data_IF_294408427873
#
_entry.id   IF_294408427873
#
_cell.length_a   1.000
_cell.length_b   1.000
_cell.length_c   1.000
_cell.angle_alpha   90.00
_cell.angle_beta   90.00
_cell.angle_gamma   90.00
#
_symmetry.space_group_name_H-M   'P 1'
#
loop_
_entity.id
_entity.type
_entity.pdbx_description
1 polymer ?
#
# COMPACT_ATOMS: atom_id res chain seq x y z
N UNK A 1 21.31 9.86 1.19
CA UNK A 1 21.06 8.54 0.17
C UNK A 1 22.13 7.73 0.26
N UNK A 2 21.85 6.35 0.83
CA UNK A 2 22.17 5.00 0.89
C UNK A 2 22.99 4.88 -0.64
N UNK A 3 22.56 5.05 -1.77
CA UNK A 3 23.50 5.08 -2.95
C UNK A 3 23.39 6.30 -3.89
N UNK A 4 24.20 6.88 -5.05
CA UNK A 4 24.93 7.83 -5.42
C UNK A 4 23.30 7.49 -6.82
N UNK A 5 23.32 8.69 -7.04
CA UNK A 5 22.27 8.49 -8.35
C UNK A 5 22.43 8.13 -9.40
N UNK A 6 23.99 7.87 -10.09
CA UNK A 6 24.32 7.53 -11.04
C UNK A 6 24.25 6.09 -11.36
N UNK A 7 23.97 5.11 -10.11
CA UNK A 7 23.53 4.17 -9.84
C UNK A 7 22.03 3.55 -10.28
N UNK A 8 21.70 4.18 -9.30
CA UNK A 8 19.50 4.46 -9.17
C UNK A 8 18.93 5.06 -10.40
N UNK A 9 19.86 5.71 -11.51
CA UNK A 9 19.20 6.52 -12.55
C UNK A 9 19.04 5.71 -13.61
N UNK A 10 19.68 4.17 -13.91
CA UNK A 10 19.78 2.97 -14.76
C UNK A 10 19.54 1.88 -14.12
N UNK A 11 17.93 1.03 -14.72
CA UNK A 11 17.69 -0.27 -14.45
C UNK A 11 19.15 -1.08 -14.04
N UNK A 12 19.92 -1.37 -15.15
CA UNK A 12 21.10 -1.85 -15.55
C UNK A 12 21.94 -1.70 -14.79
N UNK A 13 22.64 -0.78 -14.54
CA UNK A 13 23.54 -0.09 -13.80
C UNK A 13 22.92 -0.89 -11.90
N UNK A 14 21.85 -0.51 -11.90
CA UNK A 14 21.29 -1.05 -10.41
C UNK A 14 21.70 -2.27 -10.34
N UNK A 15 21.30 -3.22 -11.36
CA UNK A 15 21.57 -4.87 -11.41
C UNK A 15 22.98 -5.03 -11.06
N UNK A 16 23.80 -4.56 -11.94
CA UNK A 16 25.22 -4.72 -12.31
C UNK A 16 25.54 -4.76 -10.29
N UNK A 17 25.26 -3.43 -9.48
CA UNK A 17 25.83 -3.10 -8.14
C UNK A 17 25.15 -3.91 -7.49
N UNK A 18 24.12 -4.50 -7.59
CA UNK A 18 23.52 -5.61 -6.74
C UNK A 18 24.40 -6.73 -6.42
N UNK A 19 25.33 -7.56 -7.82
CA UNK A 19 26.22 -8.53 -7.61
C UNK A 19 26.93 -7.84 -6.80
N UNK A 20 27.82 -6.25 -6.89
CA UNK A 20 29.16 -6.09 -5.85
C UNK A 20 28.59 -6.59 -4.66
N UNK A 21 27.44 -6.10 -4.58
CA UNK A 21 27.16 -5.92 -3.21
C UNK A 21 26.86 -7.62 -2.38
N UNK A 22 26.42 -7.87 -2.77
CA UNK A 22 26.71 -9.55 -2.89
C UNK A 22 27.89 -10.09 -2.51
N UNK A 23 28.29 -9.69 -3.33
CA UNK A 23 30.72 -10.47 -3.09
C UNK A 23 30.62 -9.45 -2.01
N UNK A 24 30.28 -8.32 -1.58
CA UNK A 24 31.17 -7.45 -0.01
C UNK A 24 30.43 -8.31 0.77
N UNK A 25 29.13 -8.50 1.08
CA UNK A 25 28.79 -9.34 1.54
C UNK A 25 29.53 -10.87 2.22
N UNK A 26 29.31 -11.75 0.93
CA UNK A 26 30.66 -12.65 1.13
C UNK A 26 32.04 -12.59 1.23
N UNK A 27 32.21 -11.10 1.15
CA UNK A 27 33.66 -11.27 1.68
C UNK A 27 33.52 -10.87 3.39
N UNK A 28 32.99 -10.35 4.09
CA UNK A 28 32.61 -9.82 5.34
C UNK A 28 32.28 -11.13 6.06
N UNK A 29 31.52 -12.10 5.03
CA UNK A 29 31.55 -13.05 6.13
C UNK A 29 32.95 -14.24 6.30
N UNK A 30 33.70 -14.27 5.13
CA UNK A 30 34.54 -14.71 4.95
C UNK A 30 35.51 -14.57 5.98
N UNK A 31 36.18 -12.62 6.11
CA UNK A 31 36.60 -12.26 6.95
C UNK A 31 36.59 -12.58 8.56
N UNK A 32 34.93 -12.40 8.49
CA UNK A 32 34.78 -12.59 10.25
C UNK A 32 34.86 -13.80 9.99
N UNK A 33 34.47 -15.26 9.58
CA UNK A 33 34.66 -16.32 9.81
C UNK A 33 36.46 -16.72 9.92
N UNK A 34 37.37 -16.26 9.35
CA UNK A 34 38.74 -16.24 9.74
C UNK A 34 38.81 -16.06 10.73
N UNK A 35 38.58 -14.53 11.42
CA UNK A 35 39.04 -14.29 12.63
C UNK A 35 38.11 -14.80 13.73
N UNK A 36 37.46 -15.55 13.60
CA UNK A 36 36.60 -16.23 14.71
C UNK A 36 36.87 -17.53 14.51
N UNK A 37 37.83 -18.41 13.85
CA UNK A 37 37.86 -19.71 13.57
C UNK A 37 37.81 -20.61 15.40
N UNK A 38 37.74 -20.08 16.25
CA UNK A 38 37.89 -20.59 17.50
C UNK A 38 36.78 -20.55 17.88
N UNK A 39 35.60 -20.24 17.44
CA UNK A 39 34.33 -19.99 18.07
C UNK A 39 33.70 -21.25 18.52
N UNK A 40 32.08 -21.49 18.41
CA UNK A 40 31.59 -22.58 18.06
C UNK A 40 30.83 -21.93 16.75
N UNK A 41 29.97 -23.17 16.08
CA UNK A 41 29.52 -22.61 15.09
C UNK A 41 28.13 -22.03 14.83
N UNK A 42 27.51 -21.77 15.55
CA UNK A 42 26.37 -20.72 15.84
C UNK A 42 27.02 -19.68 16.19
N UNK A 43 27.97 -19.56 17.13
CA UNK A 43 28.41 -18.11 17.34
C UNK A 43 29.17 -17.40 16.49
N UNK A 44 29.87 -18.25 15.44
CA UNK A 44 30.44 -17.81 14.20
C UNK A 44 28.80 -17.30 13.05
N UNK A 45 28.21 -18.27 12.75
CA UNK A 45 27.05 -17.85 12.33
C UNK A 45 26.19 -16.61 12.75
N UNK A 46 26.36 -16.65 13.92
CA UNK A 46 25.90 -15.05 14.39
C UNK A 46 26.40 -13.79 14.28
N UNK A 47 27.71 -13.96 14.74
CA UNK A 47 28.96 -12.33 14.46
C UNK A 47 28.81 -12.34 12.99
N UNK A 48 28.63 -13.39 12.00
CA UNK A 48 28.43 -13.22 10.48
C UNK A 48 27.52 -12.56 9.91
N UNK A 49 26.52 -13.11 10.76
CA UNK A 49 24.98 -12.59 10.56
C UNK A 49 24.95 -10.71 10.52
N UNK A 50 25.74 -11.00 11.95
CA UNK A 50 25.82 -9.13 12.52
C UNK A 50 25.92 -8.12 11.44
N UNK A 51 27.54 -8.53 11.12
CA UNK A 51 28.41 -7.47 10.51
C UNK A 51 27.76 -7.33 8.99
N UNK A 52 27.45 -8.70 8.45
CA UNK A 52 26.79 -8.46 7.10
C UNK A 52 25.24 -7.44 7.06
N UNK A 53 24.43 -7.94 8.04
CA UNK A 53 22.97 -6.89 8.44
C UNK A 53 23.46 -5.46 8.90
N UNK A 54 24.82 -5.56 9.23
CA UNK A 54 25.20 -3.80 9.29
C UNK A 54 25.22 -3.10 7.99
N UNK A 55 26.26 -3.68 7.43
CA UNK A 55 27.00 -3.72 5.93
C UNK A 55 25.64 -3.65 5.14
N UNK A 56 24.41 -4.31 5.47
CA UNK A 56 23.31 -4.04 3.95
C UNK A 56 22.68 -3.25 4.78
N UNK A 57 22.00 -3.17 6.14
CA UNK A 57 21.25 -1.81 6.47
C UNK A 57 21.47 -0.49 5.86
N UNK A 58 22.91 -0.47 6.45
CA UNK A 58 23.72 0.87 5.64
C UNK A 58 22.72 1.51 4.16
N UNK A 59 22.92 0.80 3.47
CA UNK A 59 21.98 0.63 2.12
C UNK A 59 20.56 0.93 2.67
N UNK A 60 19.98 0.98 3.49
CA UNK A 60 18.67 1.58 3.58
C UNK A 60 17.55 0.06 3.39
N UNK A 61 18.46 -1.41 3.25
CA UNK A 61 17.39 -2.34 3.02
C UNK A 61 16.80 -2.63 4.09
N UNK A 62 15.71 -3.52 3.80
CA UNK A 62 14.76 -4.69 4.69
C UNK A 62 16.11 -5.87 4.94
N UNK A 63 16.22 -5.89 5.87
CA UNK A 63 17.60 -7.14 6.70
C UNK A 63 16.42 -8.12 7.19
N UNK A 64 16.42 -9.29 6.69
CA UNK A 64 15.77 -10.31 7.25
C UNK A 64 16.07 -10.18 9.18
N UNK A 65 15.08 -10.64 9.87
CA UNK A 65 15.22 -10.91 11.30
C UNK A 65 15.70 -9.86 11.75
N UNK A 66 16.24 -8.70 11.64
CA UNK A 66 16.92 -7.37 11.97
C UNK A 66 16.12 -7.04 13.47
N UNK A 67 14.85 -7.08 13.15
CA UNK A 67 14.51 -6.23 14.17
C UNK A 67 13.69 -7.58 15.49
N UNK A 68 13.79 -8.72 15.22
CA UNK A 68 13.26 -9.83 16.14
C UNK A 68 13.87 -10.41 17.77
N UNK A 69 13.72 -10.43 18.43
CA UNK A 69 14.37 -10.39 19.55
C UNK A 69 15.27 -11.74 19.22
N UNK A 70 16.54 -11.30 19.42
CA UNK A 70 17.65 -12.32 19.23
C UNK A 70 17.54 -13.51 19.77
N UNK A 71 17.14 -13.79 21.04
CA UNK A 71 16.99 -15.07 21.96
C UNK A 71 15.84 -15.84 21.40
N UNK A 72 14.81 -15.41 20.90
CA UNK A 72 13.86 -15.78 19.98
C UNK A 72 14.00 -16.71 18.85
N UNK A 73 15.22 -16.62 18.29
CA UNK A 73 15.25 -16.85 16.86
C UNK A 73 16.31 -18.15 16.95
N UNK A 74 16.27 -19.50 16.38
CA UNK A 74 17.04 -20.43 15.83
C UNK A 74 18.34 -20.09 14.62
N UNK A 75 19.21 -20.86 14.80
CA UNK A 75 21.06 -20.27 14.15
C UNK A 75 20.51 -20.35 12.61
N UNK A 76 19.64 -21.40 12.15
CA UNK A 76 19.05 -21.67 11.15
C UNK A 76 18.14 -20.00 10.43
N UNK A 77 17.84 -19.18 11.18
CA UNK A 77 17.40 -18.06 10.83
C UNK A 77 18.23 -17.24 10.15
N UNK A 78 19.45 -17.17 10.58
CA UNK A 78 20.30 -16.50 10.46
C UNK A 78 21.57 -17.40 9.22
N UNK A 79 21.66 -18.13 9.05
CA UNK A 79 22.14 -18.96 7.90
C UNK A 79 21.13 -18.28 6.59
N UNK A 80 20.03 -18.51 6.68
CA UNK A 80 18.51 -18.29 6.11
C UNK A 80 18.40 -16.65 5.34
N UNK A 81 19.20 -15.81 5.94
CA UNK A 81 19.34 -14.46 6.33
C UNK A 81 20.80 -14.35 5.46
N UNK A 82 22.10 -14.77 5.76
CA UNK A 82 23.26 -15.00 4.92
C UNK A 82 22.99 -15.60 3.43
N UNK A 83 22.56 -16.79 3.42
CA UNK A 83 22.45 -16.73 1.66
C UNK A 83 21.20 -15.94 0.64
N UNK A 84 20.41 -15.15 2.16
CA UNK A 84 19.85 -14.15 0.98
C UNK A 84 20.86 -13.13 0.63
N UNK A 85 21.37 -12.24 1.78
CA UNK A 85 22.50 -11.76 1.58
C UNK A 85 23.70 -11.32 0.70
N UNK A 86 24.33 -12.63 0.54
CA UNK A 86 24.86 -13.05 -0.95
C UNK A 86 24.29 -13.88 -1.76
N UNK A 87 23.12 -13.51 -2.30
CA UNK A 87 22.49 -13.33 -3.73
C UNK A 87 22.26 -12.22 -4.12
N UNK A 88 23.01 -12.27 -5.30
CA UNK A 88 22.70 -10.93 -6.27
C UNK A 88 21.05 -10.27 -6.48
N UNK A 89 20.23 -11.88 -6.86
CA UNK A 89 18.60 -11.44 -6.93
C UNK A 89 18.18 -11.05 -5.88
N UNK A 90 18.71 -11.68 -4.62
CA UNK A 90 17.98 -10.72 -3.41
C UNK A 90 18.42 -9.34 -3.51
N UNK A 91 19.68 -8.72 -3.97
CA UNK A 91 20.39 -7.62 -3.47
C UNK A 91 19.16 -6.44 -5.09
N UNK A 92 19.23 -7.43 -5.81
CA UNK A 92 18.25 -6.65 -7.07
C UNK A 92 17.10 -6.03 -6.36
N UNK A 93 16.36 -7.17 -6.36
CA UNK A 93 15.09 -6.78 -5.62
C UNK A 93 15.14 -5.80 -4.59
N UNK A 94 16.15 -5.83 -3.37
CA UNK A 94 15.78 -4.37 -2.68
C UNK A 94 16.18 -3.29 -3.63
N UNK A 95 17.02 -3.29 -4.00
CA UNK A 95 18.07 -2.12 -4.80
C UNK A 95 16.81 -1.43 -5.81
N UNK A 96 16.02 -2.64 -6.63
CA UNK A 96 14.63 -1.82 -7.35
C UNK A 96 13.11 -1.30 -6.63
N UNK A 97 13.52 -1.68 -5.44
CA UNK A 97 12.48 -1.21 -4.43
C UNK A 97 13.03 0.38 -3.65
N UNK A 98 14.37 0.28 -3.56
CA UNK A 98 14.60 1.59 -3.20
C UNK A 98 14.91 2.53 -4.62
N UNK A 99 15.09 2.34 -5.55
CA UNK A 99 15.12 3.18 -6.34
C UNK A 99 13.69 3.87 -6.66
N UNK A 100 12.64 2.90 -6.80
CA UNK A 100 11.32 2.82 -6.90
C UNK A 100 10.73 3.81 -5.72
N UNK A 101 11.23 3.78 -5.27
CA UNK A 101 10.97 4.95 -3.23
C UNK A 101 11.05 6.66 -4.12
N UNK A 102 12.56 6.27 -4.59
CA UNK A 102 13.82 7.16 -4.36
C UNK A 102 12.98 8.20 -5.69
N UNK A 103 12.66 7.60 -7.29
CA UNK A 103 11.94 7.96 -7.91
C UNK A 103 10.53 8.77 -8.25
N UNK A 104 9.71 7.98 -7.55
CA UNK A 104 8.60 8.29 -6.98
C UNK A 104 8.62 9.77 -6.10
N UNK A 105 10.05 9.59 -4.82
CA UNK A 105 10.34 11.25 -4.47
C UNK A 105 11.08 12.12 -5.57
N UNK A 106 11.49 12.37 -6.42
CA UNK A 106 12.43 12.88 -7.15
C UNK A 106 10.96 13.17 -8.06
N UNK A 107 10.20 12.76 -8.32
CA UNK A 107 9.24 12.66 -9.47
C UNK A 107 8.10 14.04 -8.59
N UNK A 108 7.99 13.89 -7.56
CA UNK A 108 7.12 14.73 -6.34
C UNK A 108 8.19 15.80 -6.27
N UNK A 109 9.04 16.44 -6.15
CA UNK A 109 9.80 16.94 -5.82
C UNK A 109 9.72 18.17 -6.81
N UNK A 110 10.14 17.43 -7.92
CA UNK A 110 10.56 18.01 -9.27
C UNK A 110 9.36 18.20 -10.13
N UNK A 111 8.13 18.36 -9.21
CA UNK A 111 7.18 18.67 -10.27
C UNK A 111 6.42 17.77 -11.18
N UNK A 112 6.94 16.81 -11.26
CA UNK A 112 6.57 15.86 -12.83
C UNK A 112 5.50 14.93 -12.08
N UNK A 113 4.92 14.77 -11.17
CA UNK A 113 3.85 14.06 -10.98
C UNK A 113 2.71 15.19 -9.77
N UNK A 114 1.79 15.02 -9.75
CA UNK A 114 1.15 16.23 -8.85
C UNK A 114 0.27 16.55 -9.95
N UNK A 115 -0.45 17.71 -9.08
CA UNK A 115 -1.56 18.73 -10.07
C UNK A 115 -0.87 20.23 -9.63
N UNK A 116 -0.33 20.98 -10.59
CA UNK A 116 -0.53 22.50 -10.14
C UNK A 116 -1.57 22.60 -10.54
N UNK A 117 -2.43 23.81 -9.28
CA UNK A 117 -3.20 24.55 -9.30
C UNK A 117 -2.66 26.09 -9.70
N UNK A 118 -3.13 26.64 -10.61
CA UNK A 118 -2.84 27.94 -11.34
C UNK A 118 -4.58 28.22 -11.57
N UNK A 119 -4.38 29.99 -11.00
CA UNK A 119 -5.31 30.69 -11.14
C UNK A 119 -5.36 31.59 -12.83
N UNK A 120 -6.44 30.87 -13.30
CA UNK A 120 -6.97 31.79 -14.42
C UNK A 120 -7.19 32.68 -14.07
N UNK A 121 -6.38 34.13 -14.43
CA UNK A 121 -7.28 35.27 -14.22
C UNK A 121 -8.67 35.44 -14.79
N UNK A 122 -9.26 34.87 -15.88
CA UNK A 122 -10.34 35.25 -16.12
C UNK A 122 -11.45 33.93 -15.70
N UNK A 123 -11.02 33.08 -15.05
CA UNK A 123 -11.73 31.86 -14.13
C UNK A 123 -12.16 31.79 -12.59
N UNK A 124 -13.09 32.06 -12.33
CA UNK A 124 -13.23 32.08 -10.12
C UNK A 124 -13.21 30.71 -9.82
N UNK A 125 -12.44 30.13 -10.64
CA UNK A 125 -12.07 28.29 -10.24
C UNK A 125 -10.87 28.08 -10.56
N UNK A 126 -9.64 27.84 -9.81
CA UNK A 126 -8.58 27.43 -9.73
C UNK A 126 -8.59 26.26 -10.95
N UNK A 127 -7.94 26.19 -12.06
CA UNK A 127 -7.62 25.50 -13.34
C UNK A 127 -6.30 24.64 -12.89
N UNK A 128 -6.34 23.45 -13.19
CA UNK A 128 -5.19 22.43 -12.86
C UNK A 128 -4.63 22.24 -14.56
N UNK A 129 -3.01 22.17 -14.70
CA UNK A 129 -3.07 21.51 -15.51
C UNK A 129 -2.18 20.51 -15.24
N UNK A 130 -2.27 19.71 -16.95
CA UNK A 130 -1.62 18.65 -17.19
C UNK A 130 -1.04 17.67 -16.79
N UNK A 131 0.07 18.00 -15.71
CA UNK A 131 1.06 16.49 -14.95
C UNK A 131 0.21 15.45 -15.07
N UNK A 132 1.05 14.70 -14.95
CA UNK A 132 0.27 13.50 -14.81
C UNK A 132 0.14 12.91 -13.37
N UNK A 133 -1.41 12.61 -12.90
CA UNK A 133 -1.70 13.03 -11.80
C UNK A 133 -1.14 11.39 -10.55
N UNK A 134 -0.52 10.73 -10.52
CA UNK A 134 0.03 9.87 -10.27
C UNK A 134 1.29 8.90 -10.17
N UNK A 135 1.82 9.25 -11.64
CA UNK A 135 3.11 8.65 -11.91
C UNK A 135 3.96 9.27 -13.03
N UNK A 136 4.77 9.86 -13.17
CA UNK A 136 5.73 10.30 -14.49
C UNK A 136 5.61 9.39 -15.61
N UNK A 137 5.44 10.06 -17.10
CA UNK A 137 5.57 9.28 -17.86
C UNK A 137 7.00 8.29 -18.37
N UNK A 138 7.81 8.45 -17.80
CA UNK A 138 9.06 7.47 -17.76
C UNK A 138 8.48 6.17 -16.72
N UNK A 139 8.39 6.69 -15.97
CA UNK A 139 7.52 5.40 -14.70
C UNK A 139 6.47 4.66 -15.41
N UNK A 140 5.35 5.32 -16.39
CA UNK A 140 4.53 4.50 -16.91
C UNK A 140 5.65 3.90 -18.08
N UNK A 141 6.12 4.36 -18.72
CA UNK A 141 6.94 3.51 -20.22
C UNK A 141 7.84 2.51 -19.66
N UNK A 142 8.86 3.14 -18.59
CA UNK A 142 9.40 1.62 -17.78
C UNK A 142 8.13 0.33 -17.33
N UNK A 143 7.17 0.33 -16.69
CA UNK A 143 5.95 -0.63 -16.16
C UNK A 143 5.44 -0.79 -17.76
N UNK A 144 5.28 0.07 -18.34
CA UNK A 144 4.30 -0.42 -19.94
C UNK A 144 5.58 -1.70 -20.55
N UNK A 145 6.48 -1.26 -20.84
CA UNK A 145 7.75 -2.02 -21.12
C UNK A 145 7.88 -3.19 -20.49
N UNK A 146 8.11 -3.42 -19.48
CA UNK A 146 8.35 -4.64 -17.99
C UNK A 146 6.83 -5.44 -18.19
N UNK A 147 5.65 -4.88 -18.59
CA UNK A 147 4.31 -5.61 -18.74
C UNK A 147 4.77 -6.72 -20.43
N UNK A 148 5.30 -5.65 -21.04
CA UNK A 148 5.33 -6.82 -22.51
C UNK A 148 6.16 -7.51 -22.36
N UNK A 149 7.71 -7.33 -22.08
CA UNK A 149 8.82 -8.25 -21.67
C UNK A 149 7.86 -9.35 -20.76
N UNK A 150 6.97 -8.94 -20.23
CA UNK A 150 6.95 -10.27 -18.85
C UNK A 150 5.85 -11.35 -19.34
N UNK A 151 4.98 -10.29 -20.86
CA UNK A 151 3.94 -11.16 -21.57
C UNK A 151 4.80 -12.32 -22.18
N UNK A 152 5.62 -11.32 -23.09
CA UNK A 152 6.46 -12.25 -24.14
C UNK A 152 6.81 -13.49 -23.69
N UNK A 153 7.73 -13.20 -22.84
CA UNK A 153 8.27 -14.31 -21.80
C UNK A 153 6.84 -15.42 -21.47
N UNK A 154 5.70 -15.27 -20.90
CA UNK A 154 5.18 -16.25 -20.73
C UNK A 154 4.04 -16.57 -22.15
N UNK A 155 4.49 -15.93 -23.08
CA UNK A 155 3.83 -16.69 -24.73
C UNK A 155 5.04 -17.58 -25.08
N UNK A 156 6.24 -17.34 -24.73
CA UNK A 156 7.33 -18.49 -25.04
C UNK A 156 7.71 -19.64 -23.95
N UNK A 157 6.88 -20.20 -22.91
CA UNK A 157 7.13 -21.06 -22.12
C UNK A 157 5.81 -21.67 -21.77
N UNK A 158 6.35 -23.16 -21.33
CA UNK A 158 5.06 -24.17 -21.37
C UNK A 158 5.61 -24.52 -20.28
N UNK A 159 4.49 -25.16 -19.68
CA UNK A 159 4.15 -26.33 -18.94
C UNK A 159 4.25 -27.87 -19.35
N UNK A 160 4.86 -28.41 -18.54
CA UNK A 160 4.56 -29.79 -18.96
C UNK A 160 4.62 -31.33 -17.70
N UNK A 161 3.28 -31.64 -17.50
CA UNK A 161 3.10 -32.27 -16.13
C UNK A 161 3.90 -33.67 -16.46
N UNK A 162 4.13 -34.11 -15.33
CA UNK A 162 4.71 -35.56 -15.27
C UNK A 162 4.28 -36.56 -16.20
N UNK A 163 2.84 -36.16 -16.70
CA UNK A 163 2.20 -37.18 -17.57
C UNK A 163 1.92 -37.07 -19.00
N UNK A 164 3.17 -36.26 -19.54
CA UNK A 164 3.67 -35.41 -20.70
C UNK A 164 2.54 -34.57 -21.39
N UNK A 165 1.53 -34.04 -20.56
CA UNK A 165 0.33 -33.01 -21.05
C UNK A 165 1.68 -31.83 -21.35
N UNK A 166 1.40 -30.73 -22.06
CA UNK A 166 1.61 -29.55 -22.26
C UNK A 166 0.75 -28.44 -22.12
N UNK A 167 0.71 -27.80 -21.55
CA UNK A 167 -0.07 -26.02 -21.64
C UNK A 167 0.77 -25.37 -21.43
N UNK A 168 0.39 -23.72 -22.55
CA UNK A 168 1.03 -22.91 -22.68
C UNK A 168 1.44 -22.19 -21.01
N UNK A 169 2.23 -21.44 -20.47
CA UNK A 169 2.35 -21.12 -20.01
C UNK A 169 1.07 -19.65 -19.74
N UNK A 170 1.11 -18.95 -20.37
CA UNK A 170 -0.08 -17.77 -21.00
C UNK A 170 -1.20 -18.36 -20.50
N UNK A 171 -1.65 -19.25 -20.75
CA UNK A 171 -2.98 -19.95 -20.89
C UNK A 171 -3.18 -20.36 -19.45
N UNK A 172 -2.43 -20.81 -18.90
CA UNK A 172 -2.11 -21.18 -17.37
C UNK A 172 -2.69 -19.54 -16.57
N UNK A 173 -1.74 -18.57 -16.76
CA UNK A 173 -2.01 -17.42 -16.60
C UNK A 173 -3.32 -16.69 -16.45
N UNK A 174 -3.93 -17.39 -18.03
CA UNK A 174 -5.31 -16.41 -18.10
C UNK A 174 -6.14 -17.23 -17.50
N UNK A 175 -5.92 -18.55 -17.00
CA UNK A 175 -7.13 -19.19 -16.22
C UNK A 175 -7.37 -19.06 -14.79
N UNK A 176 -5.67 -18.85 -14.59
CA UNK A 176 -5.51 -18.69 -13.17
C UNK A 176 -5.87 -17.09 -12.35
N UNK A 177 -5.48 -17.17 -11.18
CA UNK A 177 -5.60 -16.10 -10.47
C UNK A 177 -4.93 -15.22 -10.43
N UNK A 178 -3.38 -15.20 -11.38
CA UNK A 178 -2.52 -14.24 -11.92
C UNK A 178 -3.38 -13.55 -12.73
N UNK A 179 -4.08 -13.86 -13.20
CA UNK A 179 -5.06 -12.48 -14.58
C UNK A 179 -6.08 -11.86 -13.46
N UNK A 180 -5.46 -10.28 -13.81
CA UNK A 180 -6.05 -9.45 -13.28
C UNK A 180 -7.73 -9.50 -13.31
N UNK A 181 -7.80 -9.85 -14.56
CA UNK A 181 -9.39 -9.65 -14.37
C UNK A 181 -10.37 -10.74 -13.98
N UNK A 182 -9.99 -12.27 -13.46
CA UNK A 182 -10.56 -13.25 -12.36
C UNK A 182 -10.22 -12.56 -11.42
N UNK A 183 -8.93 -12.28 -10.59
CA UNK A 183 -8.97 -11.40 -10.00
C UNK A 183 -9.84 -10.40 -9.46
N UNK A 184 -10.46 -9.78 -10.17
CA UNK A 184 -11.39 -8.59 -10.20
C UNK A 184 -12.72 -9.17 -10.10
N UNK A 185 -13.06 -10.09 -10.32
CA UNK A 185 -13.95 -11.20 -10.47
C UNK A 185 -14.35 -11.33 -9.35
N UNK A 186 -13.81 -12.04 -8.74
CA UNK A 186 -13.57 -12.69 -7.24
C UNK A 186 -13.56 -11.73 -6.02
N UNK A 187 -13.00 -10.32 -6.71
CA UNK A 187 -12.73 -9.08 -5.78
C UNK A 187 -14.30 -9.02 -5.43
N UNK A 188 -15.36 -8.87 -6.74
CA UNK A 188 -16.49 -8.09 -7.02
C UNK A 188 -17.90 -9.17 -6.41
N UNK A 189 -17.50 -10.46 -6.53
CA UNK A 189 -18.33 -11.87 -5.60
C UNK A 189 -18.03 -11.73 -4.18
N UNK A 190 -16.83 -11.82 -3.63
CA UNK A 190 -16.82 -11.29 -2.31
C UNK A 190 -16.95 -10.33 -1.65
N UNK A 191 -17.15 -8.82 -2.52
CA UNK A 191 -17.84 -8.05 -1.63
C UNK A 191 -19.58 -8.13 -1.97
N UNK A 192 -20.26 -8.51 -2.45
CA UNK A 192 -21.29 -9.25 -2.49
C UNK A 192 -21.39 -10.10 -1.57
N UNK A 193 -20.97 -11.18 -1.58
CA UNK A 193 -20.89 -12.03 -0.41
C UNK A 193 -21.00 -11.44 0.73
N UNK A 194 -20.29 -10.24 0.95
CA UNK A 194 -20.19 -9.72 2.66
C UNK A 194 -21.60 -8.76 2.62
N UNK A 195 -21.82 -7.81 1.61
CA UNK A 195 -22.75 -7.52 1.68
C UNK A 195 -24.05 -8.25 1.85
N UNK A 196 -24.45 -9.22 1.21
CA UNK A 196 -25.58 -10.27 1.60
C UNK A 196 -25.34 -10.92 2.96
N UNK A 197 -24.58 -11.15 3.87
CA UNK A 197 -24.15 -11.32 4.89
C UNK A 197 -24.51 -10.44 6.06
N UNK A 198 -23.89 -8.85 5.76
CA UNK A 198 -24.26 -7.79 6.14
C UNK A 198 -25.95 -8.10 6.63
N UNK A 199 -26.48 -8.36 5.53
CA UNK A 199 -28.00 -7.89 5.76
C UNK A 199 -28.74 -9.10 6.24
N UNK A 200 -28.42 -10.19 6.36
CA UNK A 200 -28.34 -11.41 6.79
C UNK A 200 -28.54 -11.23 8.23
N UNK A 201 -27.37 -10.24 8.80
CA UNK A 201 -27.23 -10.25 9.90
C UNK A 201 -27.80 -9.11 10.83
N UNK A 202 -28.25 -8.04 10.22
CA UNK A 202 -28.78 -7.00 10.17
C UNK A 202 -27.96 -5.93 10.62
N UNK A 203 -27.13 -6.04 10.14
CA UNK A 203 -25.80 -4.92 10.02
C UNK A 203 -26.36 -3.90 9.48
N UNK A 204 -25.47 -3.04 9.60
CA UNK A 204 -25.52 -1.28 9.05
C UNK A 204 -23.62 -1.07 8.41
N UNK A 205 -24.13 -0.63 7.49
CA UNK A 205 -22.80 -0.23 6.34
C UNK A 205 -22.47 1.52 6.77
N UNK A 206 -21.26 1.62 7.02
CA UNK A 206 -20.72 2.99 7.07
C UNK A 206 -19.31 2.77 6.06
N UNK A 207 -19.11 3.61 5.51
CA UNK A 207 -18.25 4.09 4.66
C UNK A 207 -17.28 5.38 4.95
N UNK A 208 -15.77 5.26 5.55
CA UNK A 208 -15.23 5.96 5.98
C UNK A 208 -13.73 6.32 4.86
N UNK A 209 -13.66 7.44 4.43
CA UNK A 209 -12.15 8.43 4.26
C UNK A 209 -11.28 8.29 5.34
N UNK A 210 -10.21 8.04 4.74
CA UNK A 210 -8.93 8.08 5.18
C UNK A 210 -8.00 8.89 5.39
N UNK A 211 -7.22 10.26 5.39
CA UNK A 211 -6.61 10.87 5.41
C UNK A 211 -5.66 10.98 5.75
N UNK A 212 -3.96 11.07 5.33
CA UNK A 212 -2.98 11.19 6.14
C UNK A 212 -2.62 12.69 6.38
N UNK A 213 -2.09 13.08 8.10
CA UNK A 213 -1.56 14.37 8.42
C UNK A 213 -0.78 15.05 7.14
N UNK A 214 -0.56 16.30 7.03
CA UNK A 214 -0.27 17.13 6.01
C UNK A 214 1.42 16.80 6.19
N UNK A 215 1.64 16.70 6.84
CA UNK A 215 3.19 16.38 6.91
C UNK A 215 3.89 14.97 6.22
N UNK A 216 2.46 13.97 5.36
CA UNK A 216 2.69 13.37 4.14
C UNK A 216 2.58 13.32 3.18
N UNK A 217 1.96 14.79 3.10
CA UNK A 217 2.13 15.12 1.67
C UNK A 217 2.68 16.48 1.26
N UNK A 218 3.66 16.05 -0.19
CA UNK A 218 4.40 16.62 -0.76
C UNK A 218 4.30 18.06 -0.65
N UNK A 219 2.80 18.00 -1.26
CA UNK A 219 2.40 19.66 -1.64
C UNK A 219 1.80 19.98 -0.62
N UNK A 220 2.05 20.16 0.86
CA UNK A 220 2.20 20.84 2.08
C UNK A 220 3.20 21.61 2.28
N UNK A 221 3.21 22.63 3.14
CA UNK A 221 4.26 23.44 3.62
C UNK A 221 4.67 22.69 4.90
N UNK A 222 4.38 21.77 5.37
CA UNK A 222 4.43 20.95 6.24
C UNK A 222 5.04 19.36 6.18
N UNK A 223 5.42 19.33 4.69
CA UNK A 223 6.11 17.95 4.42
C UNK A 223 7.39 17.65 4.98
N UNK A 224 7.38 16.19 5.84
CA UNK A 224 8.31 16.19 6.39
C UNK A 224 9.94 15.05 5.71
N UNK A 225 9.47 15.47 3.97
CA UNK A 225 10.07 14.22 3.34
C UNK A 225 9.51 12.58 3.70
N UNK A 226 8.68 12.28 4.98
CA UNK A 226 8.32 11.31 4.21
C UNK A 226 7.87 10.91 3.12
N UNK A 227 7.82 9.43 2.55
CA UNK A 227 7.31 8.75 1.06
C UNK A 227 5.95 8.18 1.23
N UNK A 228 5.23 7.65 0.28
CA UNK A 228 4.28 7.22 0.28
C UNK A 228 3.78 5.97 1.40
N UNK A 229 5.38 5.31 1.11
CA UNK A 229 5.24 4.27 1.96
C UNK A 229 5.27 4.40 3.59
N UNK A 230 6.33 5.24 4.45
CA UNK A 230 5.82 6.00 5.10
C UNK A 230 4.28 6.17 5.69
N UNK A 231 3.78 7.06 4.72
CA UNK A 231 2.12 7.27 4.96
C UNK A 231 1.87 6.13 4.81
N UNK A 232 1.98 5.44 4.27
CA UNK A 232 0.76 3.93 4.25
C UNK A 232 1.48 3.17 5.71
N UNK A 233 2.36 3.18 6.36
CA UNK A 233 2.99 2.38 7.16
C UNK A 233 2.32 2.98 8.18
N UNK A 234 2.10 4.86 8.60
CA UNK A 234 1.46 5.15 9.13
C UNK A 234 -0.43 4.93 9.75
N UNK A 235 -0.87 4.62 8.23
CA UNK A 235 -2.39 4.31 8.57
C UNK A 235 -2.37 2.51 8.92
N UNK A 236 -1.19 1.74 8.44
CA UNK A 236 -1.53 0.46 8.49
C UNK A 236 -1.33 0.62 10.04
N UNK A 237 -0.53 1.14 10.81
CA UNK A 237 0.14 0.96 12.00
C UNK A 237 -1.21 1.29 12.71
N UNK A 238 -1.76 2.66 12.55
CA UNK A 238 -2.86 3.23 13.62
C UNK A 238 -3.85 2.29 13.18
N UNK A 239 -4.09 1.81 12.12
CA UNK A 239 -5.51 0.92 11.86
C UNK A 239 -5.13 -0.55 12.88
N UNK A 240 -4.08 -0.92 12.89
CA UNK A 240 -3.54 -2.18 13.86
C UNK A 240 -3.92 -2.01 15.39
N UNK A 241 -3.56 0.01 16.05
CA UNK A 241 -4.13 -0.06 17.39
C UNK A 241 -5.43 -0.02 17.29
N UNK A 242 -6.38 0.83 16.11
CA UNK A 242 -7.61 0.37 16.64
C UNK A 242 -8.69 -0.31 16.98
N UNK A 243 -7.92 -1.87 16.06
CA UNK A 243 -8.42 -2.57 15.41
C UNK A 243 -8.31 -3.73 17.03
N UNK A 244 -6.89 -3.31 17.54
CA UNK A 244 -6.72 -3.93 18.55
C UNK A 244 -7.77 -3.43 19.97
N UNK A 245 -8.02 -1.99 20.07
CA UNK A 245 -9.00 -1.94 20.40
C UNK A 245 -10.32 -2.47 20.39
N UNK A 246 -10.96 -2.23 19.46
CA UNK A 246 -12.16 -2.92 18.91
C UNK A 246 -12.37 -4.57 19.16
N UNK A 247 -11.25 -4.96 19.21
CA UNK A 247 -11.12 -6.76 19.62
C UNK A 247 -11.43 -6.89 20.73
N UNK A 248 -10.54 -5.85 21.84
CA UNK A 248 -10.57 -6.12 23.51
C UNK A 248 -11.55 -5.48 23.53
N UNK A 249 -12.57 -5.01 22.81
CA UNK A 249 -14.18 -4.11 23.60
C UNK A 249 -14.84 -5.42 23.07
N UNK A 250 -14.53 -6.21 22.47
CA UNK A 250 -15.48 -7.27 21.72
C UNK A 250 -16.56 -6.83 20.64
N UNK A 251 -16.05 -5.64 19.95
CA UNK A 251 -16.90 -5.35 18.87
C UNK A 251 -16.59 -6.14 17.94
N UNK A 252 -17.63 -6.46 17.18
CA UNK A 252 -17.54 -7.16 15.96
C UNK A 252 -18.32 -6.03 14.55
N UNK A 253 -17.08 -6.54 13.40
CA UNK A 253 -17.61 -5.48 12.18
C UNK A 253 -16.74 -6.78 11.27
N UNK A 254 -16.65 -6.00 9.64
CA UNK A 254 -16.51 -6.68 8.72
C UNK A 254 -16.11 -5.52 7.79
N UNK A 255 -15.73 -6.06 6.45
CA UNK A 255 -15.63 -5.32 5.20
C UNK A 255 -14.23 -4.94 4.74
N UNK A 256 -14.33 -4.55 4.09
CA UNK A 256 -13.16 -4.09 2.61
C UNK A 256 -12.50 -2.63 2.59
N UNK A 257 -11.25 -2.39 2.56
CA UNK A 257 -10.48 -1.09 2.56
C UNK A 257 -9.98 -1.18 0.95
N UNK A 258 -10.18 -0.29 0.37
CA UNK A 258 -8.91 0.07 -0.88
C UNK A 258 -8.40 1.30 -0.63
N UNK A 259 -7.14 1.33 -1.16
CA UNK A 259 -6.30 1.97 -0.84
C UNK A 259 -5.71 2.87 -2.57
N UNK A 260 -6.51 4.47 -2.03
CA UNK A 260 -6.07 5.43 -3.66
C UNK A 260 -4.77 6.20 -3.04
N UNK A 261 -4.22 7.11 -4.32
CA UNK A 261 -3.43 7.93 -3.99
C UNK A 261 -4.01 9.06 -4.06
N UNK A 262 -3.69 9.98 -3.03
CA UNK A 262 -3.76 11.59 -3.70
C UNK A 262 -2.83 11.63 -5.05
N UNK A 263 -3.28 13.43 -5.29
CA UNK A 263 -2.26 13.55 -6.45
C UNK A 263 -0.86 13.94 -6.43
N UNK A 264 -0.63 13.78 -5.13
CA UNK A 264 0.88 13.81 -4.93
C UNK A 264 1.47 12.39 -4.00
N UNK A 265 1.13 11.46 -4.33
CA UNK A 265 1.12 10.29 -4.28
C UNK A 265 0.84 9.67 -2.49
N UNK A 266 0.51 10.46 -2.41
CA UNK A 266 0.04 10.47 -0.48
C UNK A 266 -1.14 9.41 -0.36
N UNK A 267 -0.69 8.33 0.27
CA UNK A 267 -2.72 6.95 -0.19
C UNK A 267 -3.44 7.52 1.44
N UNK A 268 -4.69 7.03 0.20
CA UNK A 268 -5.77 7.77 0.95
C UNK A 268 -6.76 6.01 0.88
N UNK A 269 -7.34 6.17 2.13
CA UNK A 269 -8.01 4.75 2.36
C UNK A 269 -9.41 5.06 2.11
N UNK A 270 -10.30 4.53 1.85
CA UNK A 270 -11.55 4.10 1.69
C UNK A 270 -12.09 2.89 2.13
N UNK A 271 -13.08 2.63 3.85
CA UNK A 271 -13.24 1.25 3.69
C UNK A 271 -14.57 1.55 3.80
N UNK A 272 -15.20 0.03 3.68
CA UNK A 272 -16.68 0.04 3.65
C UNK A 272 -16.66 -1.28 4.96
N UNK A 273 -17.08 -0.88 6.27
CA UNK A 273 -17.03 -1.65 7.63
C UNK A 273 -18.70 -1.64 7.60
N UNK A 274 -18.89 -2.81 7.82
CA UNK A 274 -20.30 -3.27 8.44
C UNK A 274 -20.10 -3.74 9.97
N UNK A 275 -21.44 -3.52 10.37
CA UNK A 275 -21.31 -3.45 11.89
C UNK A 275 -22.50 -3.57 12.59
N UNK A 276 -23.09 -4.09 14.02
CA UNK A 276 -23.89 -3.72 14.40
C UNK A 276 -24.53 -2.49 15.03
N UNK A 277 -25.94 -2.18 14.21
CA UNK A 277 -26.80 -0.68 14.85
C UNK A 277 -26.09 -0.31 16.10
N UNK A 278 -26.50 -0.90 17.00
CA UNK A 278 -26.57 -0.44 18.56
C UNK A 278 -25.10 -0.61 18.86
N UNK A 279 -23.88 -1.00 17.60
CA UNK A 279 -22.22 -0.49 18.43
C UNK A 279 -21.90 0.13 17.43
N UNK A 280 -22.54 0.90 16.43
CA UNK A 280 -21.63 2.01 15.52
C UNK A 280 -21.17 3.46 16.04
N UNK A 281 -22.21 4.05 17.29
CA UNK A 281 -21.57 5.27 17.92
C UNK A 281 -20.22 4.79 18.47
N UNK A 282 -20.11 3.44 18.77
CA UNK A 282 -18.83 2.98 19.68
C UNK A 282 -17.43 2.47 19.41
N UNK A 283 -17.71 2.23 17.95
CA UNK A 283 -17.23 2.00 16.86
C UNK A 283 -16.21 2.94 16.12
N UNK A 284 -17.42 3.88 15.59
CA UNK A 284 -16.71 5.56 15.46
C UNK A 284 -16.44 6.40 16.35
N UNK A 285 -16.68 6.19 17.54
CA UNK A 285 -15.72 6.95 18.58
C UNK A 285 -13.87 6.20 18.84
N UNK A 286 -13.82 5.25 18.64
CA UNK A 286 -12.58 4.72 18.49
C UNK A 286 -11.82 4.82 17.41
N UNK A 287 -12.62 4.95 16.09
CA UNK A 287 -12.01 5.03 15.05
C UNK A 287 -11.35 6.36 15.06
N UNK A 288 -12.41 7.28 15.37
CA UNK A 288 -11.66 8.93 15.16
C UNK A 288 -10.90 9.62 16.50
N UNK A 289 -11.10 8.33 17.66
CA UNK A 289 -9.59 8.45 18.72
C UNK A 289 -8.69 8.22 17.81
N UNK A 290 -8.45 7.38 17.08
CA UNK A 290 -6.86 6.71 16.95
C UNK A 290 -6.57 7.90 15.69
N UNK A 291 -7.48 7.77 14.73
CA UNK A 291 -6.48 8.19 13.26
C UNK A 291 -6.91 9.73 13.57
N UNK A 292 -7.07 10.44 14.46
CA UNK A 292 -6.86 11.86 15.04
C UNK A 292 -6.11 11.96 16.56
N UNK A 293 -5.06 11.57 16.74
CA UNK A 293 -4.37 11.61 18.20
C UNK A 293 -2.98 12.29 17.61
N UNK A 294 -2.47 11.70 16.30
CA UNK A 294 -1.22 12.23 15.81
C UNK A 294 -1.72 13.63 14.94
N UNK A 295 -0.87 14.41 14.94
CA UNK A 295 -0.94 15.93 14.28
C UNK A 295 -2.00 17.08 14.81
N UNK A 296 -2.28 16.31 16.36
CA UNK A 296 -3.57 17.48 16.65
C UNK A 296 -3.80 18.91 16.02
N UNK A 297 -2.48 19.86 16.43
CA UNK A 297 -2.08 21.13 16.34
C UNK A 297 -2.61 21.24 15.20
N UNK A 298 -2.30 20.59 13.82
CA UNK A 298 -3.13 21.23 12.75
C UNK A 298 -4.31 21.00 12.42
N UNK A 299 -5.15 20.38 13.22
CA UNK A 299 -6.38 21.01 13.50
C UNK A 299 -6.41 21.72 13.93
N UNK A 300 -6.08 21.90 14.88
CA UNK A 300 -6.71 23.14 16.00
C UNK A 300 -6.17 24.50 15.66
N UNK A 301 -5.05 24.74 15.14
CA UNK A 301 -4.61 26.24 14.72
C UNK A 301 -5.26 26.87 13.80
N UNK A 302 -6.83 26.85 13.59
CA UNK A 302 -7.38 27.31 12.15
C UNK A 302 -8.46 27.82 13.15
N UNK A 303 -9.08 26.86 13.85
CA UNK A 303 -10.10 27.45 13.94
C UNK A 303 -11.24 27.30 15.73
N UNK A 304 -9.81 26.80 16.49
CA UNK A 304 -10.59 27.06 17.57
C UNK A 304 -10.91 25.48 18.74
N UNK A 305 -11.60 25.49 19.41
CA UNK A 305 -11.30 23.86 20.42
C UNK A 305 -13.33 23.85 20.19
N UNK A 306 -14.10 24.25 19.78
CA UNK A 306 -15.72 23.71 19.21
C UNK A 306 -15.83 23.67 17.90
N UNK A 307 -15.31 24.46 17.07
CA UNK A 307 -15.45 24.33 15.58
C UNK A 307 -15.12 23.01 15.00
N UNK A 308 -13.82 22.92 15.80
CA UNK A 308 -12.42 21.81 15.24
C UNK A 308 -13.66 20.03 15.58
N UNK A 309 -14.37 19.66 16.13
CA UNK A 309 -15.11 18.95 16.48
C UNK A 309 -15.41 18.03 15.17
N UNK A 310 -16.64 19.06 14.52
CA UNK A 310 -17.01 18.40 13.10
C UNK A 310 -16.16 18.59 12.25
N UNK A 311 -15.07 19.41 11.69
CA UNK A 311 -13.98 19.93 11.25
C UNK A 311 -13.19 18.77 11.30
N UNK A 312 -12.30 18.21 12.22
CA UNK A 312 -11.68 17.58 12.40
C UNK A 312 -11.92 15.97 12.12
N UNK A 313 -13.37 15.75 12.23
CA UNK A 313 -13.53 14.42 11.52
C UNK A 313 -13.93 14.46 10.81
N UNK A 314 -14.00 15.41 9.39
CA UNK A 314 -13.62 15.14 8.02
C UNK A 314 -12.40 15.44 7.52
N UNK A 315 -11.49 16.18 8.34
CA UNK A 315 -9.98 15.83 7.48
C UNK A 315 -9.53 14.64 7.59
N UNK A 316 -9.81 13.82 9.10
CA UNK A 316 -9.17 12.68 8.64
C UNK A 316 -9.80 11.41 9.13
N UNK A 317 -10.72 11.14 9.11
CA UNK A 317 -11.87 10.37 9.18
C UNK A 317 -13.09 10.78 8.82
N UNK A 318 -13.56 10.73 7.19
CA UNK A 318 -14.68 11.49 6.69
C UNK A 318 -15.68 10.06 6.87
N UNK A 319 -16.61 10.24 7.99
CA UNK A 319 -17.78 9.39 8.02
C UNK A 319 -18.78 10.40 7.53
N UNK A 320 -19.65 9.36 6.52
CA UNK A 320 -20.56 9.63 5.83
C UNK A 320 -21.89 9.91 6.81
N UNK A 321 -21.59 11.18 7.45
CA UNK A 321 -22.89 11.13 9.08
C UNK A 321 -24.41 10.51 8.58
N UNK A 322 -24.82 10.73 6.99
CA UNK A 322 -26.10 10.27 6.46
C UNK A 322 -25.75 9.11 6.97
N UNK A 323 -25.31 8.40 6.62
CA UNK A 323 -25.33 7.13 6.57
C UNK A 323 -25.99 5.73 8.09
N UNK A 324 -26.60 6.87 8.88
CA UNK A 324 -27.54 5.97 10.21
C UNK A 324 -28.70 5.38 9.94
N UNK A 325 -29.04 5.50 8.27
CA UNK A 325 -30.00 4.58 7.41
C UNK A 325 -29.76 3.66 6.64
N UNK A 326 -28.22 3.43 6.14
CA UNK A 326 -27.77 2.99 5.18
C UNK A 326 -27.46 1.48 5.58
N UNK A 327 -28.57 0.23 5.01
CA UNK A 327 -27.97 -0.91 5.57
C UNK A 327 -27.07 -1.72 4.59
N UNK A 328 -27.09 -1.14 3.73
CA UNK A 328 -26.15 -2.31 2.42
C UNK A 328 -25.06 -0.79 1.66
N UNK A 329 -24.15 -2.15 0.96
CA UNK A 329 -23.11 -1.29 0.40
C UNK A 329 -24.07 -0.58 -1.22
N UNK A 330 -25.48 -0.88 -1.66
CA UNK A 330 -25.94 -0.36 -2.90
C UNK A 330 -26.62 0.73 -1.95
N UNK A 331 -27.26 0.88 -1.34
CA UNK A 331 -27.73 2.32 -0.36
C UNK A 331 -26.43 3.23 -0.03
N UNK A 332 -25.73 2.68 0.49
CA UNK A 332 -24.37 3.80 0.44
C UNK A 332 -23.87 4.31 -0.80
N UNK A 333 -23.70 3.54 -1.61
CA UNK A 333 -23.77 3.65 -3.02
C UNK A 333 -24.44 4.53 -4.09
N UNK A 334 -26.26 4.21 -3.44
CA UNK A 334 -27.14 5.43 -3.69
C UNK A 334 -26.59 6.83 -3.34
N UNK A 335 -26.81 6.51 -1.91
CA UNK A 335 -26.77 7.96 -1.14
C UNK A 335 -25.57 9.05 -1.73
N UNK A 336 -24.07 7.87 -2.22
CA UNK A 336 -23.03 9.23 -2.14
C UNK A 336 -23.06 9.71 -3.73
N UNK A 337 -24.11 9.32 -4.44
CA UNK A 337 -24.49 9.42 -6.17
C UNK A 337 -24.83 10.91 -6.11
N UNK A 338 -25.91 11.62 -4.97
CA UNK A 338 -25.64 13.05 -4.72
C UNK A 338 -24.71 14.07 -5.05
N UNK A 339 -23.50 13.00 -4.15
CA UNK A 339 -22.22 13.85 -3.94
C UNK A 339 -21.14 14.19 -4.74
N UNK A 340 -21.13 13.54 -5.73
CA UNK A 340 -20.90 13.38 -6.94
C UNK A 340 -19.08 13.63 -7.33
N UNK A 341 -18.27 13.18 -5.53
CA UNK A 341 -17.08 13.46 -5.43
C UNK A 341 -16.19 12.38 -5.26
N UNK A 342 -16.34 11.60 -5.59
CA UNK A 342 -15.59 10.14 -5.33
C UNK A 342 -15.37 9.39 -6.45
N UNK A 343 -13.91 9.07 -7.29
CA UNK A 343 -13.27 8.44 -8.31
C UNK A 343 -13.72 6.94 -7.62
N UNK A 344 -13.75 6.14 -6.33
CA UNK A 344 -13.70 4.67 -6.13
C UNK A 344 -15.26 4.75 -6.45
N UNK A 345 -16.71 5.36 -6.51
CA UNK A 345 -17.65 5.58 -6.36
C UNK A 345 -17.84 5.29 -8.08
N UNK A 346 -17.24 6.85 -8.62
CA UNK A 346 -16.88 6.59 -10.05
C UNK A 346 -16.96 5.24 -10.74
N UNK A 347 -15.50 4.27 -10.45
CA UNK A 347 -14.73 3.72 -10.53
C UNK A 347 -15.86 1.99 -10.53
N UNK A 348 -16.37 2.20 -8.96
CA UNK A 348 -17.72 0.95 -8.84
C UNK A 348 -19.18 1.27 -9.90
N UNK A 349 -19.22 2.37 -10.23
CA UNK A 349 -20.39 2.67 -10.80
C UNK A 349 -20.58 2.27 -12.10
N UNK A 350 -19.21 2.30 -13.03
CA UNK A 350 -18.77 2.41 -14.24
C UNK A 350 -18.48 0.96 -14.24
N UNK A 351 -17.88 -0.04 -13.61
CA UNK A 351 -17.47 -1.32 -13.11
C UNK A 351 -19.02 -2.29 -13.24
N UNK A 352 -20.31 -2.11 -12.31
CA UNK A 352 -21.33 -2.64 -12.31
C UNK A 352 -21.74 -2.59 -13.17
N UNK A 353 -22.03 -1.54 -14.13
CA UNK A 353 -23.08 -1.24 -15.35
C UNK A 353 -22.25 -1.77 -16.75
N UNK A 354 -20.30 -2.09 -16.51
CA UNK A 354 -19.60 -2.98 -17.70
C UNK A 354 -19.82 -4.51 -17.18
N UNK A 355 -20.36 -4.34 -16.11
CA UNK A 355 -20.21 -5.99 -15.57
C UNK A 355 -22.06 -7.15 -15.51
N UNK A 356 -22.62 -5.75 -16.53
CA UNK A 356 -24.09 -6.61 -16.33
C UNK A 356 -24.96 -6.53 -15.47
N UNK A 357 -24.46 -5.84 -14.23
CA UNK A 357 -25.36 -5.82 -12.67
C UNK A 357 -26.48 -5.14 -12.81
N UNK A 358 -26.64 -4.55 -13.51
CA UNK A 358 -27.82 -2.98 -13.85
C UNK A 358 -29.42 -4.07 -14.23
N UNK A 359 -29.10 -5.34 -14.17
CA UNK A 359 -30.26 -6.19 -13.85
C UNK A 359 -31.04 -6.17 -12.93
N UNK A 360 -32.09 -4.84 -13.04
CA UNK A 360 -33.38 -5.13 -12.25
C UNK A 360 -33.75 -6.42 -11.38
N UNK A 361 -33.83 -6.50 -10.64
CA UNK A 361 -34.55 -7.89 -9.70
C UNK A 361 -35.49 -7.45 -10.15
N UNK A 362 -36.70 -9.15 -10.44
CA UNK A 362 -38.09 -8.78 -10.35
C UNK A 362 -38.41 -8.31 -9.90
N UNK A 363 -38.98 -7.27 -9.88
CA UNK A 363 -40.33 -6.87 -8.39
C UNK A 363 -41.51 -8.05 -8.37
N UNK A 364 -41.27 -8.44 -7.17
CA UNK A 364 -42.43 -9.37 -6.49
C UNK A 364 -43.20 -8.27 -5.89
#
# INVERSE_FOLDING_TARGET
MPLPWHILSSIEKTKKHAGTLAMECVQIALDVSEEHQRLSYEKIVRITYEAVAEHAKSFGVNVPFYNMREDDLPSACFEIALLKMHCDKWWARQLKTLRKQFLELLEIATGQVGKDLYHDKNSKKPKRRGISPYSSKQAQLEFSFAQASGRQFLEMMELQSSDGDVISLIEAVKSGMANPANRRNELMLRIRETEELADEMGYVAMFYTITCPARFHANASTWDGSTPKDAQNYLTTTWARARSKLNRRGLKYFGVRVVEPHADGCPHWHMMLFMPKNKLQEINAILRWYFIQEDKSELYDRYGPELTRAKVFNKFVDINTHGTHIKTVEACVKYRAHTEKTHLFKLYKQKRSAWGFAKKRPTK
#
